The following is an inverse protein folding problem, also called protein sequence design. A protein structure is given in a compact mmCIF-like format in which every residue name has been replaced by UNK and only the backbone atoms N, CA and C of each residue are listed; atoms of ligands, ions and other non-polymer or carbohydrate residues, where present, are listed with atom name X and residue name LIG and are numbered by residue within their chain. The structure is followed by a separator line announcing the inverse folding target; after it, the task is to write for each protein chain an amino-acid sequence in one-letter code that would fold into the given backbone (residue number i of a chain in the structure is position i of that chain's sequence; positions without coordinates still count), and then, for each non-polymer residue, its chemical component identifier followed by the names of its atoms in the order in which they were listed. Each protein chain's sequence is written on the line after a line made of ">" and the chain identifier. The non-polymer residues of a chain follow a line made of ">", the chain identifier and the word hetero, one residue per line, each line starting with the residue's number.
data_IF_136691678397
#
_entry.id   IF_136691678397
#
_cell.length_a   1.000
_cell.length_b   1.000
_cell.length_c   1.000
_cell.angle_alpha   90.00
_cell.angle_beta   90.00
_cell.angle_gamma   90.00
#
_symmetry.space_group_name_H-M   'P 1'
#
loop_
_entity.id
_entity.type
_entity.pdbx_description
1 polymer ?
#
# COMPACT_ATOMS: atom_id res chain seq x y z
N UNK A 1 -11.72 8.01 2.82
CA UNK A 1 -10.15 8.77 2.87
C UNK A 1 -9.57 9.10 1.81
N UNK A 2 -8.38 9.89 1.74
CA UNK A 2 -7.85 10.75 0.38
C UNK A 2 -6.55 10.20 0.49
N UNK A 3 -6.58 10.25 -0.60
CA UNK A 3 -4.69 9.80 -0.71
C UNK A 3 -3.63 10.66 -0.09
N UNK A 4 -3.73 11.80 0.52
CA UNK A 4 -3.25 12.42 1.56
C UNK A 4 -3.20 11.75 2.87
N UNK A 5 -4.19 11.46 3.12
CA UNK A 5 -4.43 10.88 4.45
C UNK A 5 -3.75 9.73 4.76
N UNK A 6 -3.62 8.80 3.87
CA UNK A 6 -3.46 7.65 3.48
C UNK A 6 -1.25 7.93 3.06
N UNK A 7 -1.02 8.81 3.05
CA UNK A 7 0.22 9.65 2.83
C UNK A 7 0.51 9.67 4.49
N UNK A 8 -0.26 10.36 4.96
CA UNK A 8 0.09 10.84 6.41
C UNK A 8 0.13 9.53 7.34
N UNK A 9 -1.16 9.00 7.40
CA UNK A 9 -0.76 7.85 8.02
C UNK A 9 0.44 6.39 7.61
N UNK A 10 0.55 6.15 6.54
CA UNK A 10 1.54 5.31 6.45
C UNK A 10 2.57 5.76 6.84
N UNK A 11 3.49 6.88 6.58
CA UNK A 11 4.85 7.77 7.44
C UNK A 11 4.19 7.84 9.50
N UNK A 12 3.34 8.02 9.28
CA UNK A 12 2.47 7.33 10.87
C UNK A 12 3.37 6.15 11.33
N UNK A 13 2.92 4.94 10.74
CA UNK A 13 3.54 4.07 10.79
C UNK A 13 5.30 3.55 10.47
N UNK A 14 6.18 4.20 10.18
CA UNK A 14 7.62 4.39 9.84
C UNK A 14 7.41 3.66 8.17
N UNK A 15 6.37 3.44 7.41
CA UNK A 15 6.36 3.68 6.36
C UNK A 15 6.92 4.82 5.09
N UNK A 16 7.56 4.62 3.68
CA UNK A 16 7.64 5.85 3.22
C UNK A 16 6.39 5.60 2.21
N UNK A 17 5.74 7.02 1.42
CA UNK A 17 4.29 6.99 1.02
C UNK A 17 4.70 8.25 0.12
N UNK A 18 4.03 8.36 -0.80
CA UNK A 18 3.98 9.29 -1.97
C UNK A 18 3.30 9.03 -3.07
N UNK A 19 2.43 9.96 -3.48
CA UNK A 19 1.70 10.39 -4.56
C UNK A 19 2.71 9.76 -6.11
N UNK A 20 2.21 9.05 -6.72
CA UNK A 20 2.77 8.51 -7.95
C UNK A 20 2.10 8.39 -9.40
N UNK A 21 2.03 8.72 -10.42
CA UNK A 21 0.74 8.86 -11.28
C UNK A 21 -0.70 8.36 -10.83
N UNK A 22 -1.60 9.29 -10.08
CA UNK A 22 -2.90 8.67 -9.60
C UNK A 22 -2.68 7.74 -8.72
N UNK A 23 -1.80 7.27 -8.16
CA UNK A 23 -1.77 6.33 -7.17
C UNK A 23 -0.70 6.76 -6.06
N UNK A 24 -0.88 6.19 -5.39
CA UNK A 24 -0.39 5.97 -3.72
C UNK A 24 0.34 4.80 -3.46
N UNK A 25 1.96 5.34 -4.05
CA UNK A 25 2.90 4.17 -3.64
C UNK A 25 3.58 4.10 -1.99
N UNK A 26 3.41 3.01 -1.37
CA UNK A 26 3.78 2.72 -0.12
C UNK A 26 5.24 1.70 -0.28
N UNK A 27 6.30 2.10 0.55
CA UNK A 27 7.40 0.99 0.74
C UNK A 27 7.35 0.98 2.57
N UNK A 28 8.31 -0.22 2.84
CA UNK A 28 8.55 -0.56 3.84
C UNK A 28 10.07 0.46 4.51
N UNK A 29 10.70 1.12 3.53
CA UNK A 29 11.96 1.50 3.48
C UNK A 29 12.32 2.78 2.52
N UNK A 30 12.93 3.74 2.68
CA UNK A 30 13.31 5.14 2.15
C UNK A 30 13.82 4.77 0.59
N UNK A 31 13.52 5.54 -0.20
CA UNK A 31 14.30 5.32 -1.83
C UNK A 31 15.53 5.65 -2.07
N UNK A 32 16.64 4.72 -2.24
CA UNK A 32 17.80 5.51 -2.27
C UNK A 32 18.09 4.97 -4.12
N UNK A 33 18.43 6.48 -4.22
CA UNK A 33 19.13 7.04 -5.41
C UNK A 33 18.02 6.99 -6.84
N UNK A 34 16.89 6.80 -6.70
CA UNK A 34 15.76 7.01 -7.83
C UNK A 34 14.85 5.79 -7.77
N UNK A 35 15.61 4.74 -7.01
CA UNK A 35 15.13 3.29 -6.53
C UNK A 35 14.52 2.80 -5.44
N UNK A 36 13.13 2.79 -5.13
CA UNK A 36 12.86 1.63 -4.18
C UNK A 36 13.94 0.76 -3.54
N UNK A 37 14.36 0.62 -3.35
CA UNK A 37 14.96 -0.76 -2.76
C UNK A 37 13.59 -1.63 -2.42
N UNK A 38 13.91 -2.64 -3.87
CA UNK A 38 12.72 -3.70 -3.56
C UNK A 38 11.66 -2.93 -4.45
N UNK A 39 11.63 -2.48 -5.72
CA UNK A 39 9.63 -2.41 -6.16
C UNK A 39 8.54 -3.53 -5.82
N UNK A 40 9.73 -4.66 -5.68
CA UNK A 40 9.34 -5.86 -4.96
C UNK A 40 8.42 -5.73 -3.56
N UNK A 41 8.89 -4.70 -2.88
CA UNK A 41 8.28 -4.00 -1.03
C UNK A 41 7.38 -3.10 -1.52
N UNK A 42 7.30 -2.62 -2.74
CA UNK A 42 6.25 -1.64 -2.72
C UNK A 42 5.19 -1.78 -3.11
N UNK A 43 3.78 -1.11 -2.48
CA UNK A 43 2.43 -1.21 -2.80
C UNK A 43 2.17 0.12 -3.58
N UNK A 44 1.34 -0.24 -4.38
CA UNK A 44 0.12 0.87 -5.18
C UNK A 44 -1.04 1.02 -4.75
N UNK A 45 -1.12 1.99 -4.73
CA UNK A 45 -2.94 2.06 -4.04
C UNK A 45 -3.55 3.22 -5.18
N UNK A 46 -5.25 2.16 -5.67
CA UNK A 46 -5.28 2.82 -6.72
C UNK A 46 -6.85 3.22 -5.56
N UNK A 47 -7.39 4.47 -5.87
CA UNK A 47 -8.68 4.97 -5.53
C UNK A 47 -9.59 4.33 -6.28
N UNK A 48 -10.95 3.81 -5.64
CA UNK A 48 -11.92 3.47 -6.72
C UNK A 48 -12.99 4.11 -5.94
N UNK A 49 -14.69 4.15 -6.58
CA UNK A 49 -15.55 4.44 -6.46
C UNK A 49 -16.19 4.05 -5.05
N UNK A 50 -15.71 2.92 -4.55
CA UNK A 50 -16.20 2.50 -2.82
C UNK A 50 -14.66 1.94 -1.99
N UNK A 51 -13.93 2.28 -2.46
CA UNK A 51 -12.56 2.59 -1.48
C UNK A 51 -11.51 2.51 -2.15
N UNK A 52 -10.51 1.64 -2.15
CA UNK A 52 -9.18 1.17 -2.30
C UNK A 52 -9.28 0.11 -2.74
N UNK A 53 -7.77 -0.05 -3.78
CA UNK A 53 -7.40 -1.26 -4.25
C UNK A 53 -5.79 -1.52 -4.08
N UNK A 54 -4.89 -2.39 -3.42
CA UNK A 54 -3.44 -2.51 -3.36
C UNK A 54 -2.85 -3.15 -4.39
N UNK A 55 -2.29 -2.63 -5.16
CA UNK A 55 -1.65 -3.20 -6.32
C UNK A 55 0.17 -3.74 -6.70
N UNK A 56 0.21 -4.98 -7.02
CA UNK A 56 1.99 -5.22 -6.33
C UNK A 56 2.28 -6.40 -7.45
N UNK A 57 4.05 -5.98 -7.92
CA UNK A 57 4.20 -7.01 -8.97
C UNK A 57 4.26 -8.58 -8.78
N UNK A 58 3.01 -8.81 -7.39
CA UNK A 58 3.93 -10.35 -7.60
C UNK A 58 2.14 -10.88 -7.62
N UNK A 59 1.20 -10.32 -6.99
CA UNK A 59 0.15 -11.02 -6.07
C UNK A 59 -1.26 -10.28 -7.10
N UNK A 60 -0.51 -9.37 -7.99
CA UNK A 60 -1.80 -8.91 -8.58
C UNK A 60 -2.52 -7.46 -7.92
N UNK A 61 -3.55 -7.10 -8.24
CA UNK A 61 -4.42 -5.91 -7.49
C UNK A 61 -5.73 -6.78 -6.31
N UNK A 62 -6.03 -6.51 -5.55
CA UNK A 62 -6.75 -7.34 -4.49
C UNK A 62 -8.38 -6.34 -4.90
N UNK A 63 -9.82 -6.98 -4.62
CA UNK A 63 -10.74 -6.68 -4.19
C UNK A 63 -10.53 -5.16 -3.98
N UNK A 64 -11.87 -4.32 -3.73
CA UNK A 64 -12.00 -3.22 -3.19
C UNK A 64 -11.60 -3.40 -1.56
N UNK A 65 -10.99 -2.30 -0.96
CA UNK A 65 -10.91 -2.29 0.50
C UNK A 65 -11.16 -1.21 1.36
N UNK A 66 -12.09 -0.88 2.00
CA UNK A 66 -12.67 0.04 3.09
C UNK A 66 -11.12 1.11 3.69
N UNK A 67 -11.76 1.92 4.58
CA UNK A 67 -10.69 3.23 4.48
C UNK A 67 -9.99 2.27 6.22
N UNK A 68 -10.96 1.30 6.69
CA UNK A 68 -10.56 0.91 8.12
C UNK A 68 -9.48 -0.25 7.54
N UNK A 69 -10.38 -1.29 7.17
CA UNK A 69 -9.84 -2.29 6.54
C UNK A 69 -7.82 -2.11 5.85
N UNK A 70 -8.06 -1.07 5.21
CA UNK A 70 -6.75 -0.69 4.40
C UNK A 70 -5.95 -0.23 5.36
N UNK A 71 -6.66 0.59 6.23
CA UNK A 71 -5.21 0.86 7.70
C UNK A 71 -4.99 -0.11 8.78
N UNK A 72 -6.05 -1.03 8.69
CA UNK A 72 -5.36 -2.77 9.35
C UNK A 72 -3.97 -3.59 8.56
N UNK A 73 -4.69 -3.47 7.58
CA UNK A 73 -3.93 -4.25 6.39
C UNK A 73 -2.58 -3.69 6.42
N UNK A 74 -2.21 -2.26 5.72
CA UNK A 74 -1.33 -1.27 6.36
C UNK A 74 -0.30 -1.84 8.00
N UNK A 75 -0.74 -1.55 8.54
CA UNK A 75 -0.47 -1.81 9.56
C UNK A 75 0.90 -2.85 10.02
N UNK A 76 0.10 -4.54 9.42
CA UNK A 76 -0.44 -5.42 9.62
C UNK A 76 1.20 -5.84 8.71
N UNK A 77 1.22 -4.95 7.74
CA UNK A 77 2.11 -5.63 6.45
C UNK A 77 3.42 -4.41 6.85
N UNK A 78 3.32 -3.04 7.33
CA UNK A 78 4.91 -2.81 7.90
C UNK A 78 5.15 -3.07 8.86
N UNK A 79 4.73 -3.64 10.08
CA UNK A 79 4.88 -4.29 10.96
C UNK A 79 5.63 -5.79 10.90
N UNK A 80 5.21 -6.36 9.58
CA UNK A 80 5.43 -8.17 9.65
C UNK A 80 6.49 -7.79 7.97
N UNK A 81 6.68 -6.54 7.80
CA UNK A 81 7.19 -7.28 6.51
C UNK A 81 6.45 -8.36 5.60
N UNK A 82 5.66 -9.03 6.14
CA UNK A 82 5.01 -9.86 5.36
C UNK A 82 3.98 -9.36 4.28
N UNK A 83 3.96 -10.17 3.13
CA UNK A 83 3.11 -10.04 2.04
C UNK A 83 2.02 -10.86 1.68
N UNK A 84 2.34 -12.24 2.49
CA UNK A 84 1.23 -12.68 2.28
C UNK A 84 -0.42 -12.47 2.80
N UNK A 85 -0.13 -11.46 3.77
CA UNK A 85 -1.55 -10.48 4.54
C UNK A 85 -2.61 -10.14 3.42
N UNK A 86 -1.52 -9.96 2.47
CA UNK A 86 -2.42 -9.08 0.98
C UNK A 86 -3.53 -10.58 0.94
N UNK A 87 -2.68 -11.56 0.31
CA UNK A 87 -3.83 -12.72 -0.03
C UNK A 87 -4.98 -12.80 0.45
N UNK A 88 -5.62 -12.20 1.68
CA UNK A 88 -7.10 -12.81 1.83
C UNK A 88 -7.49 -11.33 1.17
N UNK A 89 -6.72 -10.68 0.46
CA UNK A 89 -7.77 -9.67 -0.29
C UNK A 89 -7.40 -9.77 -1.90
N UNK A 90 -6.40 -10.77 -2.10
CA UNK A 90 -6.76 -11.21 -3.30
C UNK A 90 -8.44 -11.83 -4.27
N UNK A 91 -8.50 -11.10 -5.49
CA UNK A 91 -9.95 -11.23 -6.01
C UNK A 91 -9.99 -12.72 -5.93
N UNK A 92 -11.25 -12.95 -5.47
CA UNK A 92 -11.92 -14.24 -5.79
C UNK A 92 -12.27 -14.62 -7.16
#
# INVERSE_FOLDING_TARGET
>A
MTARDIIEFAREIGADARLKDAQVCVSTGPEENGSIRGWSDAVFLREEADGWTVGFAQYGRTRVIDAGELRDLHKAWVSSQDKTVFQAYEKA
#
